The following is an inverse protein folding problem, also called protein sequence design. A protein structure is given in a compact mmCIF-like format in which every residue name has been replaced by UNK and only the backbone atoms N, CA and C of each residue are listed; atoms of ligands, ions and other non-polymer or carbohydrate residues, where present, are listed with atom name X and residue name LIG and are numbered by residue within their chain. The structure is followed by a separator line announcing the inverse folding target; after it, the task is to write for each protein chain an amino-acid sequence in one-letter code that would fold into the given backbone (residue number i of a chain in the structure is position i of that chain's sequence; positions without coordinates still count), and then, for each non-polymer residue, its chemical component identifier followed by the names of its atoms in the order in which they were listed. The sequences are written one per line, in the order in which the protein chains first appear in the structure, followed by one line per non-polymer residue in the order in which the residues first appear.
data_IF_766418558525
#
_entry.id   IF_766418558525
#
_cell.length_a   1.000
_cell.length_b   1.000
_cell.length_c   1.000
_cell.angle_alpha   90.00
_cell.angle_beta   90.00
_cell.angle_gamma   90.00
#
_symmetry.space_group_name_H-M   'P 1'
#
loop_
_entity.id
_entity.type
_entity.pdbx_description
1 polymer ?
#
# COMPACT_ATOMS: atom_id res chain seq x y z
N UNK A 1 5.46 32.29 43.66
CA UNK A 1 6.33 31.55 41.95
C UNK A 1 4.79 31.55 41.40
N UNK A 2 4.61 32.38 40.34
CA UNK A 2 3.31 32.28 39.78
C UNK A 2 2.41 31.57 38.80
N UNK A 3 1.50 31.04 39.09
CA UNK A 3 0.79 30.05 38.51
C UNK A 3 1.39 29.49 37.05
N UNK A 4 1.58 30.61 35.85
CA UNK A 4 1.89 30.34 34.77
C UNK A 4 3.37 30.07 34.46
N UNK A 5 4.41 29.72 36.07
CA UNK A 5 5.37 29.33 35.92
C UNK A 5 5.47 27.54 36.12
N UNK A 6 4.20 27.16 36.71
CA UNK A 6 3.86 25.81 37.69
C UNK A 6 3.49 25.05 36.39
N UNK A 7 2.92 25.61 35.31
CA UNK A 7 1.95 25.50 34.36
C UNK A 7 2.96 24.80 33.02
N UNK A 8 3.42 25.95 32.85
CA UNK A 8 5.23 25.54 31.81
C UNK A 8 5.97 24.94 32.72
N UNK A 9 6.26 24.49 33.62
CA UNK A 9 6.96 23.26 34.32
C UNK A 9 6.42 22.11 34.45
N UNK A 10 5.35 22.19 34.18
CA UNK A 10 3.74 20.71 34.18
C UNK A 10 4.17 20.14 32.74
N UNK A 11 4.17 21.55 31.90
CA UNK A 11 4.33 20.95 30.54
C UNK A 11 5.82 20.73 29.79
N UNK A 12 6.60 20.84 30.93
CA UNK A 12 7.83 20.86 30.26
C UNK A 12 7.97 19.50 30.45
N UNK A 13 7.95 18.88 31.91
CA UNK A 13 7.96 17.83 32.59
C UNK A 13 7.32 16.18 32.04
N UNK A 14 5.76 16.80 31.35
CA UNK A 14 5.26 15.89 30.73
C UNK A 14 5.35 15.64 29.39
N UNK A 15 6.68 16.49 28.76
CA UNK A 15 7.42 16.65 27.42
C UNK A 15 8.75 15.29 27.61
N UNK A 16 9.52 16.10 28.53
CA UNK A 16 10.58 14.97 29.25
C UNK A 16 10.37 13.51 29.11
N UNK A 17 9.17 13.36 30.14
CA UNK A 17 8.83 12.29 30.64
C UNK A 17 8.45 11.02 29.49
N UNK A 18 7.16 11.49 28.70
CA UNK A 18 7.02 11.21 27.35
C UNK A 18 8.43 10.63 25.90
N UNK A 19 9.00 11.90 26.09
CA UNK A 19 10.54 11.49 25.47
C UNK A 19 11.33 10.10 25.91
N UNK A 20 11.38 10.62 27.65
CA UNK A 20 12.30 9.18 28.34
C UNK A 20 11.41 8.01 27.82
N UNK A 21 10.04 8.01 27.77
CA UNK A 21 9.08 6.79 27.47
C UNK A 21 9.50 6.15 26.23
N UNK A 22 9.53 6.94 25.09
CA UNK A 22 10.03 6.74 23.90
C UNK A 22 11.15 6.07 23.38
N UNK A 23 12.26 6.40 24.81
CA UNK A 23 13.73 6.15 24.68
C UNK A 23 13.82 4.48 24.88
N UNK A 24 13.93 3.82 23.69
CA UNK A 24 14.82 2.22 24.06
C UNK A 24 16.12 2.68 23.80
N UNK A 25 16.42 2.37 25.73
CA UNK A 25 17.95 2.24 25.89
C UNK A 25 19.04 1.42 24.94
N UNK A 26 18.05 0.18 25.25
CA UNK A 26 18.53 -0.64 24.15
C UNK A 26 17.92 -1.40 22.87
N UNK A 27 18.55 -0.87 21.89
CA UNK A 27 18.67 -1.40 20.15
C UNK A 27 18.61 -2.79 20.17
N UNK A 28 17.41 -3.38 20.18
CA UNK A 28 17.65 -4.97 19.69
C UNK A 28 17.99 -5.29 18.43
N UNK A 29 19.04 -5.84 18.48
CA UNK A 29 19.85 -5.76 16.90
C UNK A 29 20.08 -7.88 16.91
N UNK A 30 19.34 -8.56 15.29
CA UNK A 30 19.73 -9.43 15.10
C UNK A 30 20.83 -9.00 13.34
N UNK A 31 21.20 -10.73 13.37
CA UNK A 31 22.18 -10.78 12.52
C UNK A 31 21.76 -11.46 11.36
N UNK A 32 22.02 -11.14 9.78
CA UNK A 32 21.11 -11.93 8.45
C UNK A 32 22.12 -13.11 9.20
N UNK A 33 21.37 -14.30 8.67
CA UNK A 33 21.73 -15.63 8.68
C UNK A 33 21.84 -16.61 7.36
N UNK A 34 20.57 -16.22 6.72
CA UNK A 34 20.80 -16.69 5.36
C UNK A 34 19.97 -15.50 4.71
N UNK A 35 20.57 -15.67 3.20
CA UNK A 35 19.87 -14.61 2.26
C UNK A 35 19.29 -16.31 1.27
N UNK A 36 17.82 -15.89 0.63
CA UNK A 36 17.35 -16.86 -0.67
C UNK A 36 16.39 -16.07 -0.92
N UNK A 37 16.30 -15.69 -2.38
CA UNK A 37 15.68 -14.80 -2.90
C UNK A 37 16.08 -13.59 -2.67
N UNK A 38 14.00 -13.08 -2.14
CA UNK A 38 13.88 -12.05 -1.61
C UNK A 38 13.64 -12.03 -0.38
N UNK A 39 14.28 -13.16 0.41
CA UNK A 39 14.01 -13.69 1.83
C UNK A 39 15.31 -13.66 2.50
N UNK A 40 15.06 -12.97 3.76
CA UNK A 40 15.91 -12.98 4.58
C UNK A 40 15.58 -13.70 5.91
N UNK A 41 16.59 -14.53 6.42
CA UNK A 41 16.67 -15.30 8.12
C UNK A 41 17.48 -14.09 8.99
N UNK A 42 16.95 -14.10 9.89
CA UNK A 42 17.59 -13.70 10.70
C UNK A 42 17.18 -13.89 12.47
N UNK A 43 18.20 -14.10 13.44
CA UNK A 43 17.96 -14.41 14.51
C UNK A 43 17.21 -12.98 15.91
N UNK A 44 16.09 -12.41 15.62
CA UNK A 44 15.92 -10.87 15.91
C UNK A 44 14.97 -11.42 17.24
N UNK A 45 15.34 -11.35 18.31
CA UNK A 45 14.36 -11.32 19.53
C UNK A 45 13.02 -10.23 19.57
N UNK A 46 12.03 -10.65 20.15
CA UNK A 46 10.70 -10.01 19.98
C UNK A 46 10.47 -9.73 19.31
N UNK A 47 10.88 -10.30 17.83
CA UNK A 47 10.48 -9.59 16.50
C UNK A 47 8.70 -10.47 16.66
N UNK A 48 7.47 -9.66 15.67
CA UNK A 48 6.30 -9.83 15.70
C UNK A 48 6.45 -9.82 14.24
N UNK A 49 4.81 -10.48 13.15
CA UNK A 49 4.86 -10.62 11.95
C UNK A 49 4.23 -9.30 11.71
N UNK A 50 5.14 -8.30 10.56
CA UNK A 50 4.08 -7.45 10.12
C UNK A 50 5.20 -6.19 10.63
N UNK A 51 6.22 -6.43 11.71
CA UNK A 51 7.02 -5.70 11.90
C UNK A 51 8.09 -4.90 11.22
N UNK A 52 8.36 -3.89 10.48
CA UNK A 52 9.37 -3.51 9.73
C UNK A 52 10.70 -3.48 10.65
N UNK A 53 11.84 -4.00 9.86
CA UNK A 53 13.11 -3.94 10.34
C UNK A 53 14.10 -2.97 9.13
N UNK A 54 14.93 -1.99 9.95
CA UNK A 54 16.14 -1.83 8.71
C UNK A 54 17.63 -2.68 9.14
N UNK A 55 17.63 -3.06 7.55
CA UNK A 55 18.83 -3.94 7.63
C UNK A 55 20.24 -2.71 6.74
N UNK A 56 21.33 -3.36 7.63
CA UNK A 56 21.99 -2.50 7.08
C UNK A 56 22.88 -3.05 5.79
N UNK A 57 23.62 -2.53 4.56
CA UNK A 57 24.28 -3.01 3.80
C UNK A 57 25.47 -2.84 3.82
N UNK A 58 25.92 -3.22 2.77
CA UNK A 58 27.89 -2.23 3.00
C UNK A 58 28.27 -1.06 2.38
N UNK A 59 28.57 -0.25 3.18
CA UNK A 59 28.61 0.92 3.43
C UNK A 59 28.02 1.85 4.31
N UNK A 60 27.20 2.84 4.55
CA UNK A 60 26.99 3.53 5.39
C UNK A 60 24.90 3.31 4.37
N UNK A 61 24.73 2.87 3.80
CA UNK A 61 23.18 2.78 3.64
C UNK A 61 22.75 1.40 3.69
N UNK A 62 21.12 1.16 4.05
CA UNK A 62 20.35 0.67 4.65
C UNK A 62 19.19 0.18 4.35
N UNK A 63 18.94 -0.70 4.05
CA UNK A 63 17.15 -1.16 3.41
C UNK A 63 15.85 -1.70 4.53
N UNK A 64 15.07 -1.11 4.14
CA UNK A 64 13.70 -1.71 4.91
C UNK A 64 13.47 -3.09 4.66
N UNK A 65 13.13 -3.86 5.73
CA UNK A 65 12.27 -5.51 5.29
C UNK A 65 11.35 -5.51 6.27
N UNK A 66 9.98 -6.32 6.00
CA UNK A 66 9.29 -6.56 6.96
C UNK A 66 9.29 -8.03 7.43
N UNK A 67 9.25 -8.41 8.36
CA UNK A 67 9.19 -9.50 9.07
C UNK A 67 7.96 -10.17 8.70
N UNK A 68 7.37 -11.74 8.07
CA UNK A 68 6.83 -12.20 7.03
C UNK A 68 5.89 -13.30 7.72
N UNK A 69 7.11 -13.97 8.70
CA UNK A 69 6.83 -15.19 9.41
C UNK A 69 8.11 -15.59 9.95
N UNK A 70 8.20 -16.81 10.81
CA UNK A 70 9.00 -17.45 11.21
C UNK A 70 9.23 -19.07 10.79
N UNK A 71 10.75 -19.25 10.96
CA UNK A 71 11.40 -20.36 9.94
C UNK A 71 12.12 -20.98 11.77
N UNK A 72 11.37 -21.83 12.70
CA UNK A 72 11.77 -22.16 14.34
C UNK A 72 11.85 -20.74 14.49
N UNK A 73 13.11 -20.22 14.96
CA UNK A 73 13.53 -19.46 16.21
C UNK A 73 14.22 -18.08 15.22
N UNK A 74 13.79 -18.29 14.04
CA UNK A 74 14.75 -17.11 12.82
C UNK A 74 13.23 -16.34 12.51
N UNK A 75 13.43 -15.13 12.46
CA UNK A 75 12.55 -14.43 11.74
C UNK A 75 12.60 -14.46 10.41
N UNK A 76 11.88 -14.56 9.36
CA UNK A 76 11.80 -14.42 7.66
C UNK A 76 11.39 -13.17 7.64
N UNK A 77 12.50 -12.70 6.93
CA UNK A 77 12.05 -10.77 6.88
C UNK A 77 11.82 -10.99 5.13
N UNK A 78 10.92 -10.36 4.31
CA UNK A 78 11.11 -10.16 2.75
C UNK A 78 11.46 -8.64 2.71
N UNK A 79 12.66 -7.96 1.65
CA UNK A 79 13.11 -7.06 1.76
C UNK A 79 11.79 -6.27 0.54
N UNK A 80 11.99 -4.83 1.39
CA UNK A 80 11.25 -3.58 0.84
C UNK A 80 12.07 -2.81 -0.04
N UNK A 81 13.11 -3.27 -0.84
CA UNK A 81 13.97 -2.86 -2.28
C UNK A 81 14.78 -3.81 -2.57
N UNK A 82 15.93 -3.34 -3.20
CA UNK A 82 17.04 -3.96 -3.78
C UNK A 82 17.82 -4.47 -2.72
N UNK A 83 17.85 -6.03 -2.65
CA UNK A 83 18.96 -6.49 -1.86
C UNK A 83 20.55 -6.71 -2.06
N UNK A 84 20.74 -5.98 -3.13
CA UNK A 84 22.14 -5.08 -3.59
C UNK A 84 23.24 -4.88 -2.41
N UNK A 85 23.86 -5.47 -2.03
CA UNK A 85 25.27 -4.72 -0.93
C UNK A 85 25.16 -5.33 0.58
N UNK A 86 23.52 -6.39 0.34
CA UNK A 86 23.31 -7.25 1.88
C UNK A 86 24.17 -8.24 2.32
N UNK A 87 24.84 -8.59 2.99
CA UNK A 87 25.42 -9.57 3.27
C UNK A 87 25.14 -10.85 4.53
N UNK A 88 25.85 -11.68 4.44
CA UNK A 88 25.54 -12.48 5.57
C UNK A 88 26.22 -11.76 6.87
N UNK A 89 25.64 -12.29 8.23
CA UNK A 89 25.92 -10.94 9.06
C UNK A 89 25.68 -10.06 9.09
N UNK A 90 25.27 -9.56 8.46
CA UNK A 90 24.39 -7.75 8.31
C UNK A 90 23.62 -7.68 9.30
N UNK A 91 23.80 -6.62 10.04
CA UNK A 91 22.82 -5.98 11.20
C UNK A 91 21.74 -5.50 10.90
N UNK A 92 20.42 -6.69 11.58
CA UNK A 92 19.34 -5.76 11.83
C UNK A 92 18.32 -5.43 12.64
N UNK A 93 17.85 -4.06 12.48
CA UNK A 93 17.04 -3.95 13.62
C UNK A 93 15.82 -3.31 13.51
N UNK A 94 15.00 -3.82 14.30
CA UNK A 94 13.76 -3.96 14.34
C UNK A 94 13.12 -2.60 14.98
N UNK A 95 11.97 -1.86 13.84
CA UNK A 95 11.76 -0.13 13.92
C UNK A 95 10.36 -0.55 15.27
N UNK A 96 10.13 -1.75 15.41
CA UNK A 96 8.75 -2.04 16.43
C UNK A 96 7.14 -1.73 15.80
N UNK A 97 7.29 -0.94 14.59
CA UNK A 97 6.26 -0.63 13.93
C UNK A 97 5.69 -1.27 12.80
N UNK A 98 4.73 -1.35 11.99
CA UNK A 98 4.39 -2.06 10.47
C UNK A 98 4.40 -1.01 9.80
N UNK A 99 4.68 -1.38 8.67
CA UNK A 99 4.04 -0.46 7.42
C UNK A 99 2.85 0.67 7.86
N UNK A 100 3.13 1.67 7.34
CA UNK A 100 2.10 2.79 7.31
C UNK A 100 2.49 3.92 6.60
N UNK A 101 1.09 4.40 6.18
CA UNK A 101 1.14 5.81 5.05
C UNK A 101 0.13 6.75 5.74
N UNK A 102 0.80 7.88 5.71
CA UNK A 102 -0.13 9.27 6.24
C UNK A 102 -0.90 9.48 5.18
N UNK A 103 -1.75 10.30 5.31
CA UNK A 103 -2.12 10.85 4.42
C UNK A 103 -3.33 12.25 4.52
N UNK A 104 -2.44 13.21 3.60
CA UNK A 104 -2.95 14.55 3.36
C UNK A 104 -2.81 15.31 2.17
N UNK A 105 -3.75 16.24 1.73
CA UNK A 105 -3.53 16.79 0.50
C UNK A 105 -2.35 17.11 -0.25
N UNK A 106 -1.51 17.46 0.28
CA UNK A 106 -0.13 17.59 -0.09
C UNK A 106 0.60 16.31 -0.99
N UNK A 107 -0.15 15.20 -0.80
CA UNK A 107 0.03 13.75 -1.51
C UNK A 107 -0.66 14.21 -3.17
N UNK A 108 -1.89 15.07 -2.97
CA UNK A 108 -2.60 15.46 -4.06
C UNK A 108 -1.45 15.64 -5.59
N UNK A 109 -1.30 14.88 -6.78
CA UNK A 109 -0.15 15.23 -8.03
C UNK A 109 0.89 14.44 -7.78
N UNK A 110 0.99 13.33 -6.49
CA UNK A 110 2.06 13.10 -6.32
C UNK A 110 2.14 11.35 -6.74
N UNK A 111 3.20 11.06 -7.41
CA UNK A 111 3.89 9.57 -8.06
C UNK A 111 4.45 9.02 -6.43
N UNK A 112 3.88 7.96 -6.47
CA UNK A 112 4.73 7.26 -5.48
C UNK A 112 4.84 5.83 -6.14
N UNK A 113 5.73 5.20 -5.44
CA UNK A 113 6.48 3.96 -5.25
C UNK A 113 5.44 2.78 -4.93
N UNK A 114 5.54 1.85 -4.51
CA UNK A 114 4.58 0.54 -3.98
C UNK A 114 5.08 0.93 -2.26
N UNK A 115 5.44 1.21 -1.64
CA UNK A 115 5.76 1.19 -0.64
C UNK A 115 5.47 2.96 0.10
N UNK A 116 4.53 3.79 -0.56
CA UNK A 116 4.14 5.06 -0.58
C UNK A 116 5.46 6.16 -0.17
N UNK A 117 6.69 6.04 -1.23
CA UNK A 117 7.84 6.78 -1.18
C UNK A 117 7.63 7.56 -2.69
N UNK A 118 7.93 9.06 -2.72
CA UNK A 118 8.23 9.36 -3.77
C UNK A 118 9.24 8.99 -4.71
N UNK A 119 8.32 8.39 -6.37
CA UNK A 119 9.25 8.15 -6.94
C UNK A 119 10.48 8.66 -7.58
N UNK A 120 10.45 10.12 -8.05
CA UNK A 120 11.13 11.59 -8.37
C UNK A 120 11.93 11.80 -6.99
N UNK A 121 12.04 11.05 -6.33
CA UNK A 121 13.01 11.81 -4.56
C UNK A 121 12.83 12.68 -4.45
N UNK A 122 11.93 13.90 -5.23
CA UNK A 122 11.58 15.14 -4.34
C UNK A 122 9.96 15.12 -4.27
N UNK A 123 9.65 15.75 -2.86
CA UNK A 123 8.15 16.10 -2.92
C UNK A 123 7.47 15.00 -1.33
N UNK A 124 6.52 15.05 -0.89
CA UNK A 124 6.15 14.83 -0.23
C UNK A 124 5.54 13.29 -0.49
N UNK A 125 6.49 12.20 0.80
CA UNK A 125 6.01 10.95 0.63
C UNK A 125 4.37 10.72 1.93
N UNK A 126 4.11 9.15 1.18
CA UNK A 126 3.33 8.99 2.42
C UNK A 126 3.72 7.92 3.45
N UNK A 127 4.79 7.40 2.98
CA UNK A 127 5.58 6.27 3.55
C UNK A 127 5.93 6.96 4.82
N UNK A 128 5.56 6.15 6.37
CA UNK A 128 5.72 6.62 7.73
C UNK A 128 6.46 5.38 8.63
N UNK A 129 7.78 5.60 8.97
CA UNK A 129 8.57 4.87 9.86
C UNK A 129 8.75 5.38 11.28
N UNK A 130 7.68 6.43 11.58
CA UNK A 130 7.77 6.85 13.03
C UNK A 130 6.75 6.06 13.84
N UNK A 131 6.67 5.74 14.95
CA UNK A 131 5.69 5.66 15.87
C UNK A 131 5.03 6.45 16.32
N UNK A 132 5.34 7.68 16.57
CA UNK A 132 4.54 8.82 17.16
C UNK A 132 3.72 9.44 16.13
N UNK A 133 3.51 9.25 14.46
CA UNK A 133 2.71 9.86 13.83
C UNK A 133 1.07 9.15 13.57
N UNK A 134 0.43 9.72 14.53
CA UNK A 134 -1.09 9.84 15.36
C UNK A 134 -1.73 9.67 14.11
N UNK A 135 -1.58 10.06 12.72
CA UNK A 135 -2.66 10.08 11.84
C UNK A 135 -2.44 9.18 10.92
N UNK A 136 -1.39 8.20 10.84
CA UNK A 136 -1.30 7.22 9.67
C UNK A 136 -2.04 5.61 9.48
N UNK A 137 -3.02 5.44 8.66
CA UNK A 137 -3.29 4.31 8.22
C UNK A 137 -1.71 2.62 8.10
N UNK A 138 -2.13 1.71 8.98
CA UNK A 138 -1.52 0.69 8.59
C UNK A 138 -1.84 0.17 7.43
N UNK A 139 -0.77 -0.15 6.51
CA UNK A 139 -1.09 -0.86 4.95
C UNK A 139 -1.63 -2.04 5.02
N UNK A 140 -1.32 -3.20 6.10
CA UNK A 140 -2.10 -3.85 6.02
C UNK A 140 -3.03 -4.13 7.42
N UNK A 141 -4.27 -3.88 6.97
CA UNK A 141 -5.19 -3.86 7.92
C UNK A 141 -6.51 -4.82 7.99
N UNK A 142 -7.29 -5.08 8.49
CA UNK A 142 -8.63 -5.53 8.05
C UNK A 142 -9.57 -4.65 7.11
N UNK A 143 -10.76 -5.50 6.66
CA UNK A 143 -11.76 -4.66 5.97
C UNK A 143 -12.58 -4.55 7.53
N UNK A 144 -13.50 -3.01 7.00
CA UNK A 144 -14.50 -2.75 7.79
C UNK A 144 -15.49 -3.67 7.81
N UNK A 145 -15.88 -3.85 9.19
CA UNK A 145 -16.86 -5.23 9.29
C UNK A 145 -18.44 -4.62 8.45
N UNK A 146 -19.09 -6.07 8.16
CA UNK A 146 -20.14 -5.88 7.68
C UNK A 146 -21.34 -4.87 8.45
N UNK A 147 -21.15 -4.76 9.47
CA UNK A 147 -21.91 -3.61 10.49
C UNK A 147 -21.87 -1.84 10.38
N UNK A 148 -20.82 -1.87 9.80
CA UNK A 148 -20.50 -1.01 9.60
C UNK A 148 -20.12 -0.04 8.04
N UNK A 149 -20.88 -1.07 7.29
CA UNK A 149 -21.43 -1.09 5.47
C UNK A 149 -23.04 -0.31 5.89
N UNK A 150 -22.83 1.10 5.39
CA UNK A 150 -24.50 1.27 4.60
C UNK A 150 -24.58 0.76 3.91
N UNK A 151 -26.53 0.83 3.48
CA UNK A 151 -26.62 0.25 1.96
C UNK A 151 -26.21 1.55 0.95
N UNK A 152 -25.89 0.93 -0.28
CA UNK A 152 -25.88 2.12 -1.10
C UNK A 152 -27.01 2.46 -1.32
N UNK A 153 -27.22 3.91 -1.76
CA UNK A 153 -28.67 4.63 -1.94
C UNK A 153 -28.64 5.50 -3.28
N UNK A 154 -26.67 5.53 -3.83
CA UNK A 154 -26.96 6.63 -4.26
C UNK A 154 -26.23 6.10 -5.89
N UNK A 155 -26.69 6.61 -7.20
CA UNK A 155 -26.12 6.23 -8.48
C UNK A 155 -24.86 6.98 -9.11
N UNK A 156 -23.80 6.77 -9.22
CA UNK A 156 -22.52 6.77 -9.67
C UNK A 156 -22.59 7.90 -11.06
N UNK A 157 -22.83 8.42 -11.73
CA UNK A 157 -22.54 8.95 -12.81
C UNK A 157 -20.93 8.61 -13.71
N UNK A 158 -20.39 8.04 -14.36
CA UNK A 158 -19.54 7.74 -14.84
C UNK A 158 -18.74 8.80 -16.23
N UNK A 159 -20.05 9.12 -16.81
CA UNK A 159 -19.76 9.56 -18.11
C UNK A 159 -20.14 8.78 -18.95
N UNK A 160 -19.53 7.48 -19.18
CA UNK A 160 -19.55 6.69 -19.59
C UNK A 160 -21.25 6.09 -20.06
N UNK A 161 -21.76 6.62 -21.56
CA UNK A 161 -22.96 6.21 -21.47
C UNK A 161 -23.45 4.54 -21.64
N UNK A 162 -22.51 3.67 -21.47
CA UNK A 162 -22.99 2.34 -21.96
C UNK A 162 -23.09 1.71 -20.33
N UNK A 163 -22.19 2.26 -19.45
CA UNK A 163 -22.29 2.01 -18.08
C UNK A 163 -23.61 2.88 -17.59
N UNK A 164 -23.24 4.41 -17.73
CA UNK A 164 -24.43 5.06 -16.81
C UNK A 164 -26.06 4.81 -17.10
N UNK A 165 -26.16 3.94 -18.71
CA UNK A 165 -27.50 3.85 -19.35
C UNK A 165 -27.88 2.39 -18.73
N UNK A 166 -26.71 1.88 -18.81
CA UNK A 166 -27.48 -0.32 -18.88
C UNK A 166 -26.78 -0.86 -17.68
N UNK A 167 -25.87 -0.41 -16.84
CA UNK A 167 -24.80 -1.13 -15.92
C UNK A 167 -25.14 0.03 -14.86
N UNK A 168 -25.75 0.48 -14.36
CA UNK A 168 -25.61 1.79 -13.64
C UNK A 168 -24.96 0.98 -12.23
N UNK A 169 -24.14 1.96 -11.98
CA UNK A 169 -23.33 2.18 -10.34
C UNK A 169 -23.25 2.81 -9.40
N UNK A 170 -23.22 2.44 -8.35
CA UNK A 170 -23.74 2.98 -6.95
C UNK A 170 -22.21 3.04 -6.53
N UNK A 171 -22.58 4.53 -5.94
CA UNK A 171 -21.51 5.27 -4.81
C UNK A 171 -21.36 4.24 -3.67
N UNK A 172 -19.63 3.83 -3.63
CA UNK A 172 -19.59 2.75 -2.79
C UNK A 172 -19.18 1.47 -3.16
N UNK A 173 -20.21 1.38 -4.63
CA UNK A 173 -19.57 -0.51 -5.28
C UNK A 173 -18.26 -0.78 -5.63
N UNK A 174 -18.41 -2.06 -5.17
CA UNK A 174 -16.80 -2.75 -6.04
C UNK A 174 -17.16 -3.57 -7.26
N UNK A 175 -16.45 -2.85 -8.28
CA UNK A 175 -16.51 -3.30 -9.87
C UNK A 175 -15.46 -4.11 -10.38
N UNK A 176 -15.54 -5.09 -10.92
CA UNK A 176 -14.45 -5.60 -12.01
C UNK A 176 -14.33 -5.56 -12.96
N UNK A 177 -13.47 -4.87 -14.01
CA UNK A 177 -13.47 -5.12 -15.22
C UNK A 177 -12.42 -5.65 -15.77
N UNK A 178 -13.21 -6.69 -16.87
CA UNK A 178 -12.61 -8.08 -17.27
C UNK A 178 -12.47 -7.52 -19.01
N UNK A 179 -10.74 -7.77 -19.12
CA UNK A 179 -10.48 -8.23 -20.40
C UNK A 179 -8.99 -8.18 -20.58
N UNK A 180 -8.95 -8.35 -22.28
CA UNK A 180 -7.82 -9.36 -22.49
C UNK A 180 -6.87 -7.72 -22.64
N UNK A 181 -5.30 -8.01 -23.13
CA UNK A 181 -4.36 -7.10 -23.58
C UNK A 181 -4.74 -5.97 -24.29
N UNK A 182 -4.61 -4.50 -24.50
CA UNK A 182 -4.60 -3.56 -25.32
C UNK A 182 -6.27 -3.51 -25.50
N UNK A 183 -7.26 -3.85 -25.00
CA UNK A 183 -8.62 -3.80 -24.82
C UNK A 183 -8.88 -2.41 -24.41
N UNK A 184 -7.82 -1.28 -24.48
CA UNK A 184 -8.23 -0.31 -23.83
C UNK A 184 -8.74 0.28 -22.52
N UNK A 185 -8.26 -0.48 -21.55
CA UNK A 185 -8.88 -0.87 -19.74
C UNK A 185 -8.08 0.44 -19.06
N UNK A 186 -6.77 0.65 -19.45
CA UNK A 186 -6.24 1.84 -18.91
C UNK A 186 -7.19 3.46 -19.14
N UNK A 187 -6.93 3.39 -20.82
CA UNK A 187 -8.06 4.62 -21.05
C UNK A 187 -9.59 4.50 -20.67
N UNK A 188 -10.16 3.82 -20.43
CA UNK A 188 -11.43 3.63 -19.76
C UNK A 188 -11.31 4.04 -18.29
N UNK A 189 -10.04 3.76 -17.97
CA UNK A 189 -10.02 4.17 -16.55
C UNK A 189 -9.93 5.65 -16.23
N UNK A 190 -9.20 5.89 -17.28
CA UNK A 190 -8.85 7.45 -17.02
C UNK A 190 -9.80 8.40 -17.93
N UNK A 191 -11.04 8.01 -17.60
CA UNK A 191 -12.18 8.54 -18.86
C UNK A 191 -13.21 8.16 -17.24
N UNK A 192 -13.50 7.50 -16.89
CA UNK A 192 -14.42 7.66 -15.92
C UNK A 192 -13.47 8.09 -14.47
N UNK A 193 -12.75 8.21 -14.15
CA UNK A 193 -11.77 9.06 -13.34
C UNK A 193 -11.86 10.35 -13.75
N UNK A 194 -12.33 11.16 -15.10
CA UNK A 194 -12.27 12.35 -15.53
C UNK A 194 -13.75 13.18 -15.07
N UNK A 195 -14.42 12.10 -15.28
CA UNK A 195 -16.25 12.66 -15.18
C UNK A 195 -16.74 12.04 -13.86
N UNK A 196 -16.32 11.17 -13.07
CA UNK A 196 -16.83 10.65 -11.77
C UNK A 196 -16.27 12.13 -11.25
N UNK A 197 -17.67 12.34 -10.06
CA UNK A 197 -17.64 13.10 -9.09
C UNK A 197 -17.43 13.11 -7.86
N UNK A 198 -15.90 13.00 -7.01
CA UNK A 198 -14.89 12.30 -6.18
C UNK A 198 -13.94 13.68 -5.73
N UNK A 199 -13.60 13.18 -4.44
CA UNK A 199 -13.31 14.54 -3.86
C UNK A 199 -11.82 13.54 -4.07
N UNK A 200 -11.13 12.54 -4.19
CA UNK A 200 -9.87 12.16 -4.11
C UNK A 200 -10.14 11.29 -5.16
N UNK A 201 -9.14 10.85 -6.02
CA UNK A 201 -8.62 9.21 -6.85
C UNK A 201 -7.43 9.14 -6.13
N UNK A 202 -7.19 7.51 -6.29
CA UNK A 202 -5.82 7.09 -5.90
C UNK A 202 -5.88 5.90 -6.94
N UNK A 203 -4.78 5.92 -7.89
CA UNK A 203 -4.48 4.69 -8.80
C UNK A 203 -3.42 4.10 -7.99
N UNK A 204 -3.69 2.74 -8.37
CA UNK A 204 -3.04 1.57 -7.69
C UNK A 204 -2.70 0.84 -9.19
N UNK A 205 -1.26 1.53 -10.06
CA UNK A 205 -0.81 0.85 -11.35
C UNK A 205 0.30 -0.06 -10.96
N UNK A 206 -0.29 -1.59 -11.41
CA UNK A 206 0.87 -2.88 -10.65
C UNK A 206 1.07 -3.34 -11.77
N UNK A 207 3.03 -3.49 -11.77
CA UNK A 207 3.28 -3.85 -12.79
C UNK A 207 3.30 -3.80 -14.61
N UNK A 208 2.76 -2.53 -14.67
CA UNK A 208 2.87 -1.65 -15.94
C UNK A 208 4.53 -1.48 -16.53
N UNK A 209 4.49 -1.74 -17.81
CA UNK A 209 5.57 -1.39 -18.07
C UNK A 209 6.03 0.13 -17.48
N UNK A 210 7.09 0.25 -17.62
CA UNK A 210 7.53 1.74 -17.31
C UNK A 210 7.32 2.64 -18.49
N UNK A 211 7.28 2.31 -19.96
CA UNK A 211 6.74 2.94 -21.07
C UNK A 211 5.40 3.31 -21.05
N UNK A 212 4.32 2.07 -20.48
CA UNK A 212 3.28 2.73 -20.53
C UNK A 212 2.78 3.32 -19.57
N UNK A 213 3.90 3.34 -18.56
CA UNK A 213 3.39 4.21 -17.30
C UNK A 213 3.35 5.36 -17.79
N UNK A 214 4.62 5.59 -18.61
CA UNK A 214 5.09 7.35 -19.07
C UNK A 214 3.88 7.84 -19.64
N UNK A 215 3.34 6.91 -20.51
CA UNK A 215 2.17 7.10 -21.75
C UNK A 215 0.80 7.69 -20.83
N UNK A 216 1.00 7.03 -19.45
CA UNK A 216 -0.61 7.21 -18.50
C UNK A 216 -0.15 8.46 -17.65
N UNK A 217 1.16 9.23 -17.52
CA UNK A 217 1.26 10.10 -17.11
C UNK A 217 0.82 11.12 -17.98
N UNK A 218 1.86 10.94 -18.71
CA UNK A 218 1.69 12.41 -20.16
C UNK A 218 0.62 12.51 -20.75
N UNK A 219 -0.14 11.77 -21.02
CA UNK A 219 -1.33 11.94 -21.95
C UNK A 219 -2.99 11.33 -21.65
N UNK A 220 -2.58 10.73 -20.55
CA UNK A 220 -4.13 10.29 -19.82
C UNK A 220 -4.05 10.90 -19.00
N UNK A 221 -3.79 11.75 -17.67
CA UNK A 221 -3.31 12.41 -16.50
C UNK A 221 -2.81 13.79 -16.97
N UNK A 222 -4.01 14.78 -17.13
CA UNK A 222 -4.38 15.99 -17.43
C UNK A 222 -4.61 16.86 -16.01
N UNK A 223 -3.72 18.17 -15.62
CA UNK A 223 -4.33 18.76 -14.52
C UNK A 223 -4.72 18.90 -13.80
N UNK A 224 -6.12 18.89 -14.24
CA UNK A 224 -7.63 18.60 -13.29
C UNK A 224 -7.24 17.39 -13.07
N UNK A 225 -7.44 16.44 -13.57
CA UNK A 225 -7.26 14.84 -12.75
C UNK A 225 -6.27 15.06 -11.90
N UNK A 226 -4.90 15.32 -12.14
CA UNK A 226 -3.48 15.21 -11.50
C UNK A 226 -3.82 16.21 -10.06
N UNK A 227 -4.32 16.96 -9.90
CA UNK A 227 -4.59 17.74 -8.82
C UNK A 227 -5.50 17.51 -7.87
N UNK A 228 -6.51 16.21 -8.21
CA UNK A 228 -7.02 15.70 -7.32
C UNK A 228 -6.90 13.93 -7.11
N UNK A 229 -5.58 13.64 -8.10
CA UNK A 229 -4.86 12.52 -7.93
C UNK A 229 -4.00 11.49 -6.73
N UNK A 230 -3.98 11.03 -6.77
CA UNK A 230 -2.30 10.00 -5.88
C UNK A 230 -2.16 8.76 -6.99
N UNK A 231 -1.13 8.73 -7.53
CA UNK A 231 -1.17 7.61 -7.72
C UNK A 231 0.31 6.73 -7.36
N UNK A 232 -0.24 5.05 -7.35
CA UNK A 232 1.00 4.60 -6.46
C UNK A 232 1.23 3.73 -7.39
N UNK A 233 2.66 3.43 -8.14
CA UNK A 233 3.13 2.79 -9.18
C UNK A 233 4.14 1.72 -8.87
N UNK A 234 4.10 0.14 -9.46
CA UNK A 234 5.23 -0.16 -8.91
C UNK A 234 5.00 -1.23 -10.45
N UNK A 235 6.15 -0.84 -11.13
CA UNK A 235 6.42 -1.20 -12.40
C UNK A 235 6.66 -2.67 -12.62
N UNK A 236 6.85 -3.25 -13.84
CA UNK A 236 6.91 -4.83 -13.79
C UNK A 236 8.47 -5.01 -13.72
N UNK A 237 9.27 -4.55 -13.81
CA UNK A 237 11.05 -4.16 -13.30
C UNK A 237 11.15 -4.74 -11.66
N UNK A 238 9.95 -4.07 -11.10
CA UNK A 238 10.33 -4.01 -9.37
C UNK A 238 9.83 -5.53 -8.50
N UNK A 239 10.48 -5.47 -7.57
CA UNK A 239 10.49 -6.76 -6.66
C UNK A 239 8.76 -7.23 -6.57
N UNK A 240 8.63 -8.55 -6.63
CA UNK A 240 7.35 -9.12 -6.51
C UNK A 240 6.38 -8.39 -5.47
N UNK A 241 7.31 -8.24 -3.89
CA UNK A 241 6.96 -7.38 -3.13
C UNK A 241 6.18 -5.82 -3.17
N UNK A 242 7.10 -5.52 -3.62
CA UNK A 242 6.67 -3.53 -4.14
C UNK A 242 5.40 -4.03 -4.95
N UNK A 243 5.57 -4.76 -6.01
CA UNK A 243 4.28 -5.05 -6.99
C UNK A 243 3.05 -5.49 -5.84
N UNK A 244 3.39 -6.45 -5.24
CA UNK A 244 1.77 -6.77 -4.67
C UNK A 244 1.77 -5.95 -3.41
N UNK A 245 2.69 -4.79 -2.57
CA UNK A 245 2.19 -4.05 -1.94
C UNK A 245 1.94 -2.47 -2.07
N UNK A 246 1.98 -1.98 -3.72
CA UNK A 246 1.20 -1.45 -4.05
C UNK A 246 -0.27 -1.11 -4.33
N UNK A 247 -0.69 -2.47 -4.25
CA UNK A 247 -2.14 -2.28 -4.48
C UNK A 247 -2.66 -2.38 -2.67
N UNK A 248 -1.99 -2.41 -1.95
CA UNK A 248 -2.31 -3.02 -0.24
C UNK A 248 -1.90 -0.61 0.16
N UNK A 249 -1.03 -0.36 -0.01
CA UNK A 249 -0.63 1.05 -0.15
C UNK A 249 -1.62 1.94 -0.85
N UNK A 250 -2.13 1.44 -2.15
CA UNK A 250 -3.13 2.28 -2.81
C UNK A 250 -4.55 2.20 -1.83
N UNK A 251 -4.80 1.20 -1.56
CA UNK A 251 -6.08 0.87 -0.53
C UNK A 251 -5.93 1.61 0.74
N UNK A 252 -4.62 1.84 1.35
CA UNK A 252 -4.63 2.42 2.80
C UNK A 252 -4.80 3.69 2.68
N UNK A 253 -4.24 4.32 1.55
CA UNK A 253 -4.41 5.91 1.00
C UNK A 253 -5.91 6.24 0.74
N UNK A 254 -6.70 5.25 0.29
CA UNK A 254 -8.29 5.49 -0.12
C UNK A 254 -8.84 5.51 1.30
N UNK A 255 -8.22 4.33 2.41
CA UNK A 255 -8.77 4.93 3.68
C UNK A 255 -8.60 5.91 4.46
N UNK A 256 -7.33 6.27 4.29
CA UNK A 256 -7.29 7.43 5.00
C UNK A 256 -8.24 8.86 4.53
N UNK A 257 -7.94 8.77 3.59
CA UNK A 257 -9.04 9.80 2.91
C UNK A 257 -10.66 9.74 3.07
N UNK A 258 -11.01 8.15 2.86
CA UNK A 258 -12.47 7.87 3.23
C UNK A 258 -12.34 8.44 4.98
N UNK A 259 -11.67 8.25 5.70
CA UNK A 259 -11.67 8.49 7.26
C UNK A 259 -11.28 9.50 7.76
N UNK A 260 -11.42 10.65 6.23
CA UNK A 260 -11.35 12.33 6.63
C UNK A 260 -12.77 12.60 5.90
N UNK A 261 -14.03 11.58 5.83
CA UNK A 261 -14.82 11.86 5.57
C UNK A 261 -15.03 12.31 3.50
N UNK A 262 -13.84 11.90 2.91
CA UNK A 262 -14.19 12.32 1.77
C UNK A 262 -14.42 10.98 0.75
N UNK A 263 -15.21 11.40 -0.13
CA UNK A 263 -15.65 10.15 -1.64
C UNK A 263 -14.23 10.01 -2.26
N UNK A 264 -14.04 8.92 -2.25
CA UNK A 264 -12.69 8.16 -2.40
C UNK A 264 -13.00 7.38 -4.19
N UNK A 265 -12.43 8.03 -5.44
CA UNK A 265 -12.37 6.60 -5.95
C UNK A 265 -11.24 6.10 -6.35
N UNK A 266 -10.88 4.78 -6.30
CA UNK A 266 -10.00 3.84 -6.43
C UNK A 266 -9.92 2.42 -7.60
N UNK A 267 -8.80 3.12 -8.38
CA UNK A 267 -8.48 2.52 -9.24
C UNK A 267 -7.51 1.36 -9.14
N UNK A 268 -7.45 0.24 -9.68
CA UNK A 268 -6.35 -0.98 -9.29
C UNK A 268 -6.19 -1.35 -10.47
N UNK A 269 -5.21 -1.24 -11.32
CA UNK A 269 -4.58 -1.81 -12.48
C UNK A 269 -3.64 -2.77 -11.96
N UNK A 270 -3.49 -4.17 -11.89
CA UNK A 270 -4.16 -4.86 -12.30
C UNK A 270 -4.21 -5.98 -11.28
N UNK A 271 -5.40 -6.62 -10.40
CA UNK A 271 -5.28 -7.63 -9.63
C UNK A 271 -4.71 -8.88 -10.19
N UNK A 272 -4.79 -8.89 -11.57
CA UNK A 272 -4.15 -9.93 -12.01
C UNK A 272 -2.45 -10.13 -11.36
N UNK A 273 -1.96 -8.73 -11.81
CA UNK A 273 -0.71 -8.75 -11.79
C UNK A 273 -0.58 -8.96 -10.48
N UNK A 274 -1.10 -8.10 -9.53
CA UNK A 274 -1.13 -8.61 -8.07
C UNK A 274 -0.84 -9.85 -7.44
N UNK A 275 -1.94 -10.52 -8.23
CA UNK A 275 -1.71 -12.05 -7.57
C UNK A 275 -0.93 -12.85 -8.55
N UNK A 276 0.06 -12.47 -9.12
CA UNK A 276 1.37 -13.38 -9.84
C UNK A 276 2.47 -12.58 -8.90
N UNK A 277 2.67 -11.04 -8.85
CA UNK A 277 3.25 -10.84 -7.47
C UNK A 277 3.15 -11.81 -6.27
N UNK A 278 2.16 -11.85 -6.05
CA UNK A 278 1.81 -12.50 -4.64
C UNK A 278 1.70 -14.05 -5.27
N UNK A 279 2.29 -14.49 -6.17
CA UNK A 279 2.53 -15.52 -6.06
C UNK A 279 3.80 -16.13 -6.38
N UNK A 280 5.05 -15.56 -6.56
CA UNK A 280 6.10 -15.37 -6.75
C UNK A 280 6.73 -15.17 -5.23
N UNK A 281 5.95 -14.45 -4.52
CA UNK A 281 6.36 -14.25 -3.09
C UNK A 281 5.83 -15.42 -1.92
N UNK A 282 4.81 -16.33 -2.21
CA UNK A 282 4.09 -17.27 -1.57
C UNK A 282 5.35 -18.38 -1.85
N UNK A 283 5.66 -18.75 -3.12
CA UNK A 283 6.71 -19.62 -3.84
C UNK A 283 7.97 -19.64 -3.19
N UNK A 284 8.59 -18.22 -3.33
CA UNK A 284 9.50 -17.90 -2.40
C UNK A 284 9.76 -18.26 -0.84
N UNK A 285 8.75 -18.15 -0.30
CA UNK A 285 8.20 -18.69 1.08
C UNK A 285 8.20 -20.23 0.87
N UNK A 286 8.05 -20.85 0.10
CA UNK A 286 7.53 -22.63 0.23
C UNK A 286 6.54 -23.31 -0.11
N UNK A 287 5.24 -22.31 -0.59
CA UNK A 287 3.74 -22.59 -0.36
C UNK A 287 3.76 -23.46 -1.70
N UNK A 288 2.42 -24.04 -1.42
CA UNK A 288 2.85 -25.48 -2.64
C UNK A 288 1.92 -24.77 -3.35
N UNK A 289 1.74 -24.92 -4.87
CA UNK A 289 0.58 -24.18 -6.27
C UNK A 289 -0.62 -25.21 -5.64
N UNK A 290 -2.05 -24.28 -5.41
CA UNK A 290 -2.87 -24.91 -5.64
C UNK A 290 -3.82 -24.84 -6.88
N UNK A 291 -5.21 -25.00 -6.78
CA UNK A 291 -5.73 -24.82 -8.00
C UNK A 291 -5.71 -22.99 -8.74
N UNK A 292 -5.49 -23.49 -10.06
CA UNK A 292 -5.02 -22.07 -11.14
C UNK A 292 -3.33 -22.33 -10.81
N UNK A 293 -3.04 -22.85 -10.19
CA UNK A 293 -1.23 -22.41 -10.18
C UNK A 293 -0.94 -21.15 -9.16
N UNK A 294 -1.90 -20.70 -8.51
CA UNK A 294 -1.88 -19.77 -7.42
C UNK A 294 -1.59 -20.73 -6.15
N UNK A 295 -0.64 -19.89 -5.09
CA UNK A 295 -0.55 -20.42 -3.76
C UNK A 295 -1.86 -19.81 -3.09
N UNK A 296 -1.49 -20.71 -1.76
CA UNK A 296 -3.25 -20.45 -0.79
C UNK A 296 -3.05 -19.02 -0.09
N UNK A 297 -1.95 -18.40 -0.36
CA UNK A 297 -1.72 -16.60 0.10
C UNK A 297 -2.71 -16.10 -0.81
N UNK A 298 -2.67 -16.24 -2.06
CA UNK A 298 -3.07 -15.33 -2.82
C UNK A 298 -4.71 -15.73 -2.70
N UNK A 299 -5.49 -16.58 -2.62
CA UNK A 299 -6.47 -16.76 -2.14
C UNK A 299 -6.98 -15.84 -0.73
N UNK A 300 -6.06 -16.57 0.22
CA UNK A 300 -6.15 -15.51 1.02
C UNK A 300 -6.15 -14.29 1.57
N UNK A 301 -5.40 -13.79 0.22
CA UNK A 301 -5.52 -12.04 0.20
C UNK A 301 -5.93 -10.74 -0.18
N UNK A 302 -6.64 -11.62 -1.59
CA UNK A 302 -7.43 -11.09 -2.39
C UNK A 302 -8.29 -10.65 -1.97
N UNK A 303 -9.39 -11.36 -1.27
CA UNK A 303 -10.20 -10.66 -0.50
C UNK A 303 -10.45 -10.06 0.53
N UNK A 304 -9.35 -10.19 1.30
CA UNK A 304 -8.89 -9.18 2.18
C UNK A 304 -9.01 -7.67 1.66
N UNK A 305 -8.05 -7.90 -0.05
CA UNK A 305 -7.71 -6.06 -0.63
C UNK A 305 -9.19 -6.18 -0.68
N UNK A 306 -9.86 -6.51 -1.44
CA UNK A 306 -11.28 -5.97 -2.62
C UNK A 306 -12.15 -5.49 -0.84
N UNK A 307 -11.86 -6.41 -0.18
CA UNK A 307 -13.27 -6.01 0.91
C UNK A 307 -12.75 -4.71 2.06
N UNK A 308 -11.92 -4.06 1.21
CA UNK A 308 -11.53 -2.84 2.30
C UNK A 308 -12.02 -1.65 1.52
N UNK A 309 -12.59 -1.71 0.25
CA UNK A 309 -13.18 -0.86 -0.25
C UNK A 309 -14.60 -0.72 0.19
N UNK A 310 -15.61 0.46 -0.34
CA UNK A 310 -16.64 0.40 -0.20
C UNK A 310 -17.53 1.57 1.14
N UNK A 311 -18.60 1.41 0.68
CA UNK A 311 -19.07 2.86 1.62
C UNK A 311 -19.28 2.60 3.34
N UNK A 312 -18.62 3.25 3.83
CA UNK A 312 -18.61 3.45 5.69
C UNK A 312 -19.47 4.74 6.59
N UNK A 313 -19.28 4.38 7.23
CA UNK A 313 -20.16 5.51 8.48
C UNK A 313 -19.42 7.01 8.06
N UNK A 314 -17.89 6.90 8.04
CA UNK A 314 -17.09 7.86 8.07
C UNK A 314 -16.64 8.33 6.79
N UNK A 315 -17.12 7.71 5.16
CA UNK A 315 -17.38 8.19 3.87
C UNK A 315 -17.29 7.05 3.26
N UNK A 316 -16.96 7.27 1.84
CA UNK A 316 -17.11 6.25 0.91
C UNK A 316 -15.56 5.81 -0.02
N UNK A 317 -15.25 4.90 -0.47
CA UNK A 317 -14.27 4.26 -1.74
C UNK A 317 -15.21 3.32 -2.80
N UNK A 318 -15.62 3.97 -3.64
CA UNK A 318 -15.76 3.24 -5.04
C UNK A 318 -14.81 2.69 -5.38
N UNK A 319 -14.66 1.33 -5.91
CA UNK A 319 -13.53 0.60 -6.24
C UNK A 319 -14.07 -0.44 -7.58
N UNK A 320 -12.67 0.27 -8.78
CA UNK A 320 -12.81 -0.28 -9.54
C UNK A 320 -11.75 -1.02 -10.19
N UNK A 321 -11.65 -2.30 -10.27
CA UNK A 321 -10.49 -3.12 -10.23
C UNK A 321 -10.41 -3.71 -11.45
N UNK A 322 -9.25 -3.77 -12.16
CA UNK A 322 -9.48 -4.52 -13.69
C UNK A 322 -8.37 -5.96 -13.87
N UNK A 323 -8.63 -7.39 -14.40
CA UNK A 323 -8.27 -8.14 -14.26
C UNK A 323 -8.16 -8.23 -16.02
N UNK A 324 -7.34 -8.80 -15.92
CA UNK A 324 -6.47 -9.38 -17.30
C UNK A 324 -6.95 -10.98 -17.64
N UNK A 325 -8.01 -10.95 -18.38
CA UNK A 325 -8.44 -12.10 -19.26
C UNK A 325 -7.25 -12.91 -20.07
N UNK A 326 -6.74 -14.18 -19.90
CA UNK A 326 -5.73 -14.60 -21.01
C UNK A 326 -6.77 -15.52 -22.07
N UNK A 327 -6.58 -15.69 -22.98
CA UNK A 327 -7.77 -15.83 -24.13
C UNK A 327 -7.03 -17.35 -24.06
N UNK A 328 -7.43 -18.16 -23.68
CA UNK A 328 -7.33 -19.87 -23.94
C UNK A 328 -7.04 -19.66 -25.44
N UNK A 329 -6.36 -19.98 -25.64
CA UNK A 329 -5.35 -20.37 -27.67
C UNK A 329 -6.19 -21.96 -27.70
#
# INVERSE_FOLDING_TARGET
MSQDLQDRLDAWQARQVSHLASFAPVAVRGRIQRVNGMLLQCRLPQARIGDLCKVDKYGDDSMLAEIIGFDHQDAVLSALGNLEGVQVGASVQRLGVPHRVRVGHELLGQVLDGFGRPIAGEGPGAFVDDADTKDATTVLCEAPLPTERPRIHQALATGVRSIDGLLTLGEGQRVGLFAGAGCGKTTLLAEIARNVECDVIVFGLIGERGRELREFLDHELDDQLRAKAVLVCATSDRSSMERARAAFTATALAEGFRRKGQRVLLLIDSLTRFARAQREIGLAAGEPLGRGGLPPSVYSLLPRLVERAGLTREGVITAIYTVLIEQDS
#
